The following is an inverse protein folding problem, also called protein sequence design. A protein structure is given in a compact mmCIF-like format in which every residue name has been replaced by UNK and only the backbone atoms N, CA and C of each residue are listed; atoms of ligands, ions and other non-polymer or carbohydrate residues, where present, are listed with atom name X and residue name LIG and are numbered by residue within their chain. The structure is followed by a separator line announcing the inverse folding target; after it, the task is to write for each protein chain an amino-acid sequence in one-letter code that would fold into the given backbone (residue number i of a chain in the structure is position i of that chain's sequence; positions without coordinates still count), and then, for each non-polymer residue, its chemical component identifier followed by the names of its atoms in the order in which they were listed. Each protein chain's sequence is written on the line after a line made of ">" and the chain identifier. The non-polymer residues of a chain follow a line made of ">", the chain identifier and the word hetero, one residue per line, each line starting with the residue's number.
data_IF_326513009062
#
_entry.id   IF_326513009062
#
_cell.length_a   1.000
_cell.length_b   1.000
_cell.length_c   1.000
_cell.angle_alpha   90.00
_cell.angle_beta   90.00
_cell.angle_gamma   90.00
#
_symmetry.space_group_name_H-M   'P 1'
#
loop_
_entity.id
_entity.type
_entity.pdbx_description
1 polymer ?
#
# COMPACT_ATOMS: atom_id res chain seq x y z
N UNK A 1 7.90 -19.22 -1.50
CA UNK A 1 8.26 -17.69 -1.41
C UNK A 1 9.21 -17.64 -1.70
N UNK A 2 9.20 -15.91 -2.34
CA UNK A 2 10.36 -15.59 -2.91
C UNK A 2 11.06 -14.44 -1.27
N UNK A 3 12.53 -14.50 -1.56
CA UNK A 3 13.51 -14.00 -0.47
C UNK A 3 12.32 -12.37 -0.53
N UNK A 4 12.26 -11.97 -1.33
CA UNK A 4 11.58 -10.93 -1.69
C UNK A 4 10.47 -10.23 -1.08
N UNK A 5 9.62 -11.51 -1.28
CA UNK A 5 8.29 -10.88 -0.58
C UNK A 5 8.45 -11.35 0.97
N UNK A 6 9.23 -12.16 1.58
CA UNK A 6 9.75 -12.42 3.00
C UNK A 6 10.44 -11.11 3.49
N UNK A 7 10.85 -10.56 3.03
CA UNK A 7 11.50 -9.47 3.48
C UNK A 7 11.17 -8.53 3.66
N UNK A 8 10.33 -8.55 2.16
CA UNK A 8 9.07 -7.24 2.37
C UNK A 8 8.11 -7.74 4.29
N UNK A 9 7.41 -8.59 3.86
CA UNK A 9 6.69 -9.04 5.11
C UNK A 9 7.61 -8.85 7.00
N UNK A 10 9.02 -9.17 6.57
CA UNK A 10 9.97 -8.98 8.07
C UNK A 10 9.93 -7.49 8.22
N UNK A 11 9.90 -6.75 6.51
CA UNK A 11 10.28 -4.89 7.08
C UNK A 11 8.61 -4.69 7.70
N UNK A 12 8.18 -5.01 7.39
CA UNK A 12 6.31 -4.48 7.90
C UNK A 12 5.69 -4.77 9.26
N UNK A 13 6.53 -6.27 9.54
CA UNK A 13 5.81 -6.25 10.97
C UNK A 13 6.83 -5.44 12.04
N UNK A 14 7.99 -5.11 11.53
CA UNK A 14 8.66 -3.88 12.68
C UNK A 14 7.47 -2.38 12.76
N UNK A 15 6.63 -2.23 11.61
CA UNK A 15 5.84 -1.10 11.32
C UNK A 15 4.70 -1.00 12.36
N UNK A 16 4.24 -0.80 13.64
CA UNK A 16 3.13 -0.65 14.50
C UNK A 16 1.87 -0.16 13.66
N UNK A 17 1.73 1.00 12.97
CA UNK A 17 0.65 0.96 12.36
C UNK A 17 0.35 -0.14 11.30
N UNK A 18 0.88 -0.47 10.54
CA UNK A 18 0.69 -1.74 9.47
C UNK A 18 0.36 -2.97 10.54
N UNK A 19 0.64 -3.05 11.94
CA UNK A 19 0.74 -4.20 12.61
C UNK A 19 -0.95 -4.27 12.68
N UNK A 20 -1.15 -2.89 13.58
CA UNK A 20 -2.26 -2.53 14.15
C UNK A 20 -3.40 -2.63 13.09
N UNK A 21 -3.44 -2.26 11.71
CA UNK A 21 -4.21 -2.74 10.47
C UNK A 21 -4.04 -3.99 10.15
N UNK A 22 -3.22 -4.95 10.39
CA UNK A 22 -3.44 -6.20 9.94
C UNK A 22 -3.08 -6.02 8.46
N UNK A 23 -2.33 -5.30 7.97
CA UNK A 23 -2.35 -4.88 6.57
C UNK A 23 -1.06 -6.10 6.17
N UNK A 24 -1.15 -6.84 5.35
CA UNK A 24 0.00 -8.26 4.59
C UNK A 24 0.03 -7.85 2.94
N UNK A 25 1.48 -7.97 2.94
CA UNK A 25 1.79 -7.95 1.56
C UNK A 25 1.47 -9.37 1.00
N UNK A 26 1.04 -9.67 -0.09
CA UNK A 26 0.10 -10.48 -0.45
C UNK A 26 1.24 -11.29 -2.21
N UNK A 27 1.59 -10.47 -2.25
CA UNK A 27 2.68 -10.70 -3.80
C UNK A 27 3.40 -8.88 -4.14
N UNK A 28 4.59 -9.68 -4.98
CA UNK A 28 5.11 -8.76 -5.05
C UNK A 28 6.19 -8.69 -6.59
N UNK A 29 6.37 -7.95 -7.68
CA UNK A 29 7.05 -8.21 -8.60
C UNK A 29 7.39 -6.94 -8.56
N UNK A 30 8.55 -6.47 -9.79
CA UNK A 30 9.40 -5.43 -10.09
C UNK A 30 8.19 -4.22 -10.52
N UNK A 31 8.18 -3.46 -9.47
CA UNK A 31 7.43 -2.06 -9.39
C UNK A 31 5.55 -2.54 -9.43
N UNK A 32 5.60 -3.57 -8.80
CA UNK A 32 4.19 -3.97 -8.85
C UNK A 32 3.92 -4.51 -6.62
N UNK A 33 3.13 -4.42 -6.63
CA UNK A 33 2.90 -4.88 -4.96
C UNK A 33 1.16 -4.99 -5.36
N UNK A 34 0.73 -6.43 -4.27
CA UNK A 34 -0.86 -6.60 -3.79
C UNK A 34 -0.75 -6.44 -2.52
N UNK A 35 -1.56 -5.63 -1.74
CA UNK A 35 -1.70 -6.10 -0.31
C UNK A 35 -3.23 -6.25 -0.02
N UNK A 36 -3.39 -6.90 1.17
CA UNK A 36 -4.49 -6.96 2.17
C UNK A 36 -4.57 -6.71 2.90
N UNK A 37 -6.07 -6.11 3.63
CA UNK A 37 -6.51 -5.82 4.95
C UNK A 37 -7.58 -6.58 5.43
N UNK A 38 -7.24 -6.92 6.67
CA UNK A 38 -8.80 -7.87 7.05
C UNK A 38 -9.98 -6.55 7.51
N UNK A 39 -11.07 -6.84 7.22
CA UNK A 39 -12.03 -5.92 7.52
C UNK A 39 -12.67 -6.19 8.76
N UNK A 40 -12.39 -5.39 9.89
CA UNK A 40 -12.83 -5.19 11.46
C UNK A 40 -13.76 -4.33 11.64
N UNK A 41 -14.43 -4.63 12.39
CA UNK A 41 -15.49 -3.96 12.89
C UNK A 41 -15.10 -1.91 13.39
N UNK A 42 -14.23 -2.69 14.09
CA UNK A 42 -13.35 -0.89 14.78
C UNK A 42 -12.52 -0.61 13.48
N UNK A 43 -12.58 -1.04 12.32
CA UNK A 43 -12.28 0.33 10.64
C UNK A 43 -13.10 0.63 9.77
N UNK A 44 -14.57 0.56 10.53
CA UNK A 44 -15.49 1.05 9.71
C UNK A 44 -16.19 2.48 10.10
N UNK A 45 -16.82 2.82 9.24
CA UNK A 45 -17.21 4.16 9.77
C UNK A 45 -19.09 4.47 10.37
N UNK A 46 -19.64 5.20 10.44
CA UNK A 46 -20.75 5.10 11.03
C UNK A 46 -22.25 4.59 9.77
N UNK A 47 -22.15 4.16 8.60
CA UNK A 47 -22.93 3.19 7.93
C UNK A 47 -21.90 1.55 7.65
N UNK A 48 -21.20 1.59 8.57
CA UNK A 48 -20.56 -0.16 8.72
C UNK A 48 -20.13 -0.48 7.52
N UNK A 49 -19.60 0.45 6.64
CA UNK A 49 -18.39 0.11 5.31
C UNK A 49 -17.34 1.00 5.79
N UNK A 50 -15.99 0.51 5.04
CA UNK A 50 -14.81 0.54 5.75
C UNK A 50 -14.57 2.00 5.86
N UNK A 51 -14.33 2.50 6.77
CA UNK A 51 -13.22 3.92 6.65
C UNK A 51 -12.78 4.63 5.74
N UNK A 52 -13.16 5.48 5.36
CA UNK A 52 -11.90 6.36 4.11
C UNK A 52 -10.36 6.36 4.39
N UNK A 53 -10.44 6.43 5.68
CA UNK A 53 -8.93 7.24 6.19
C UNK A 53 -8.24 5.35 6.00
N UNK A 54 -8.96 4.29 6.62
CA UNK A 54 -8.55 2.93 6.33
C UNK A 54 -8.32 2.87 4.66
N UNK A 55 -8.81 2.73 3.56
CA UNK A 55 -8.71 2.41 2.66
C UNK A 55 -7.33 3.34 2.27
N UNK A 56 -7.02 4.47 2.71
CA UNK A 56 -6.35 5.26 2.29
C UNK A 56 -4.96 5.08 2.67
N UNK A 57 -5.18 4.65 3.91
CA UNK A 57 -4.00 3.82 4.63
C UNK A 57 -3.09 3.15 3.47
N UNK A 58 -4.59 1.88 3.54
CA UNK A 58 -4.33 0.54 2.70
C UNK A 58 -3.61 0.73 1.61
N UNK A 59 -4.20 1.93 0.26
CA UNK A 59 -3.38 2.35 -0.76
C UNK A 59 -1.94 3.07 -0.56
N UNK A 60 -1.74 3.88 0.46
CA UNK A 60 -0.65 4.25 0.89
C UNK A 60 0.63 3.54 1.17
N UNK A 61 0.41 1.76 2.20
CA UNK A 61 0.97 1.28 2.44
C UNK A 61 1.30 0.56 0.94
N UNK A 62 0.31 0.29 -0.15
CA UNK A 62 0.75 -0.54 -1.13
C UNK A 62 1.61 0.28 -2.33
N UNK A 63 1.42 1.71 -2.24
CA UNK A 63 1.98 2.71 -3.22
C UNK A 63 3.14 2.90 -2.61
N UNK A 64 3.44 2.69 -1.69
CA UNK A 64 5.17 2.73 -1.25
C UNK A 64 5.92 1.19 -1.53
N UNK A 65 5.22 0.48 -1.04
CA UNK A 65 6.03 -1.26 -1.10
C UNK A 65 6.26 -1.01 -2.68
N UNK A 66 5.17 -0.77 -3.49
CA UNK A 66 5.81 -1.17 -5.12
C UNK A 66 6.42 -0.36 -5.49
N UNK A 67 6.86 1.24 -4.85
CA UNK A 67 7.73 2.02 -5.27
C UNK A 67 9.42 1.09 -4.55
N UNK A 68 9.09 0.57 -3.50
CA UNK A 68 10.06 -0.13 -2.74
C UNK A 68 10.68 -1.58 -3.60
N UNK A 69 9.98 -1.90 -4.05
CA UNK A 69 10.75 -3.17 -5.08
C UNK A 69 11.85 -2.62 -5.85
N UNK A 70 11.93 -1.41 -6.07
CA UNK A 70 12.85 -0.93 -7.42
C UNK A 70 13.98 -0.21 -6.49
N UNK A 71 14.21 -0.41 -5.21
CA UNK A 71 14.99 0.35 -4.77
C UNK A 71 15.05 -0.79 -3.27
N UNK A 72 15.91 -1.99 -3.61
CA UNK A 72 15.75 -2.77 -2.23
C UNK A 72 16.80 -2.46 -1.39
N UNK A 73 17.81 -1.85 -1.74
CA UNK A 73 18.52 -1.54 -0.36
C UNK A 73 18.50 0.48 -0.18
N UNK A 74 16.96 0.62 -0.63
CA UNK A 74 16.50 1.84 -0.15
C UNK A 74 16.74 1.49 1.66
N UNK A 75 16.81 2.79 2.44
CA UNK A 75 16.45 3.31 3.90
C UNK A 75 14.61 3.19 4.03
N UNK A 76 14.31 3.73 3.16
CA UNK A 76 12.73 3.33 3.65
C UNK A 76 12.25 4.95 2.26
N UNK A 77 10.85 4.82 2.21
CA UNK A 77 10.35 5.80 1.35
C UNK A 77 9.14 6.22 2.09
N UNK A 78 8.92 7.44 1.44
CA UNK A 78 7.97 8.86 2.03
C UNK A 78 7.17 9.41 1.58
N UNK A 79 5.78 8.80 1.87
CA UNK A 79 4.87 9.93 0.47
C UNK A 79 5.02 11.62 0.76
N UNK A 80 5.40 11.53 -0.32
CA UNK A 80 4.77 13.57 -0.72
C UNK A 80 3.88 13.55 -0.82
N UNK A 81 2.99 13.34 -1.53
CA UNK A 81 1.76 13.59 -2.23
C UNK A 81 0.29 11.75 -2.64
N UNK A 82 -0.63 12.09 -1.72
CA UNK A 82 -1.21 10.86 -2.58
C UNK A 82 -2.87 11.46 -2.65
N UNK A 83 -3.58 11.57 -4.10
CA UNK A 83 -4.96 11.63 -3.62
C UNK A 83 -5.62 10.79 -4.57
N UNK A 84 -6.59 10.26 -3.88
CA UNK A 84 -7.49 9.50 -3.72
C UNK A 84 -9.09 9.60 -4.05
N UNK A 85 -9.77 8.92 -5.16
CA UNK A 85 -10.94 8.92 -5.20
C UNK A 85 -11.67 7.75 -4.97
N UNK A 86 -12.55 7.61 -4.05
CA UNK A 86 -13.47 6.59 -3.26
C UNK A 86 -14.59 6.80 -4.15
N UNK A 87 -15.04 5.26 -4.50
CA UNK A 87 -15.80 5.12 -6.16
C UNK A 87 -16.69 4.59 -5.34
N UNK A 88 -16.76 3.37 -4.48
CA UNK A 88 -17.55 2.15 -3.88
C UNK A 88 -17.27 2.35 -2.61
N UNK A 89 -18.17 1.20 -1.87
CA UNK A 89 -17.93 1.00 -0.32
C UNK A 89 -17.57 -0.41 -0.51
N UNK A 90 -16.38 -0.39 0.80
CA UNK A 90 -15.45 -1.16 1.14
C UNK A 90 -16.46 -1.89 1.75
N UNK A 91 -16.34 -3.15 1.44
CA UNK A 91 -16.90 -4.60 2.70
C UNK A 91 -16.78 -5.77 2.64
N UNK A 92 -17.30 -6.79 3.33
CA UNK A 92 -17.05 -8.23 3.21
C UNK A 92 -15.90 -8.42 4.16
N UNK A 93 -15.11 -9.26 3.71
CA UNK A 93 -13.82 -9.84 4.52
C UNK A 93 -12.47 -8.96 4.89
N UNK A 94 -12.05 -8.71 3.65
CA UNK A 94 -11.18 -8.27 3.34
C UNK A 94 -11.37 -7.25 2.03
N UNK A 95 -10.05 -6.13 2.09
CA UNK A 95 -10.18 -5.83 1.43
C UNK A 95 -8.42 -5.59 0.35
N UNK A 96 -8.35 -5.48 -0.80
CA UNK A 96 -6.93 -5.59 -1.62
C UNK A 96 -6.59 -4.41 -2.00
N UNK A 97 -5.40 -4.17 -1.94
CA UNK A 97 -4.77 -2.57 -2.55
C UNK A 97 -3.65 -3.63 -3.92
N UNK A 98 -3.82 -3.04 -5.18
CA UNK A 98 -2.99 -3.13 -5.85
C UNK A 98 -2.17 -1.88 -6.50
N UNK A 99 -0.71 -2.36 -6.93
CA UNK A 99 -0.04 -0.51 -6.93
C UNK A 99 0.84 -0.90 -8.02
N UNK A 100 1.27 0.20 -9.03
CA UNK A 100 2.43 -0.15 -9.79
C UNK A 100 3.19 1.27 -10.04
N UNK A 101 4.78 0.88 -9.94
CA UNK A 101 5.60 2.39 -10.43
C UNK A 101 4.76 2.85 -12.07
N UNK A 102 4.32 4.10 -12.18
CA UNK A 102 4.22 4.74 -13.22
C UNK A 102 5.75 4.96 -14.26
N UNK A 103 6.30 5.87 -12.95
CA UNK A 103 7.78 6.37 -13.27
C UNK A 103 8.77 5.82 -12.31
N UNK A 104 9.84 5.82 -12.24
CA UNK A 104 10.95 5.51 -11.44
C UNK A 104 11.64 6.90 -11.53
N UNK A 105 12.02 7.85 -10.95
CA UNK A 105 12.83 9.18 -10.73
C UNK A 105 14.23 8.46 -9.96
N UNK A 106 15.41 9.24 -10.28
CA UNK A 106 16.33 9.11 -9.47
C UNK A 106 16.20 9.34 -7.66
N UNK A 107 15.17 10.23 -6.94
CA UNK A 107 14.22 10.41 -5.63
C UNK A 107 13.18 10.28 -5.82
N UNK A 108 12.58 10.15 -6.54
CA UNK A 108 11.10 10.51 -6.93
C UNK A 108 10.90 9.17 -7.75
N UNK A 109 9.24 8.78 -7.23
CA UNK A 109 8.37 7.59 -8.08
C UNK A 109 7.22 7.96 -8.05
N UNK A 110 7.03 7.87 -9.03
CA UNK A 110 5.36 7.63 -9.53
C UNK A 110 4.55 6.86 -9.40
N UNK A 111 3.72 6.42 -8.65
CA UNK A 111 2.81 5.14 -8.10
C UNK A 111 1.13 5.54 -8.46
N UNK A 112 0.61 4.57 -8.70
CA UNK A 112 -0.67 4.37 -8.81
C UNK A 112 -1.18 3.08 -8.68
N UNK A 113 -2.50 3.11 -7.82
CA UNK A 113 -2.98 1.49 -7.18
C UNK A 113 -4.55 2.13 -6.96
N UNK A 114 -4.90 0.57 -6.54
CA UNK A 114 -6.60 0.43 -6.71
C UNK A 114 -6.94 -0.20 -5.50
N UNK A 115 -8.11 0.40 -4.58
CA UNK A 115 -8.53 -0.62 -3.93
C UNK A 115 -9.99 -1.50 -4.03
N UNK A 116 -9.67 -2.77 -4.11
CA UNK A 116 -10.66 -3.17 -4.50
C UNK A 116 -11.61 -4.47 -3.23
N UNK A 117 -12.55 -4.67 -3.32
CA UNK A 117 -13.41 -5.58 -2.49
C UNK A 117 -12.73 -7.01 -2.91
N UNK A 118 -13.10 -8.05 -2.19
CA UNK A 118 -13.23 -9.52 -2.87
C UNK A 118 -13.78 -9.96 -4.03
N UNK A 119 -15.27 -9.18 -4.39
CA UNK A 119 -15.71 -9.79 -5.26
C UNK A 119 -14.85 -8.85 -6.57
N UNK A 120 -13.79 -7.86 -6.81
CA UNK A 120 -13.55 -6.78 -7.19
C UNK A 120 -14.00 -5.88 -7.78
N UNK A 121 -15.12 -5.50 -6.80
CA UNK A 121 -16.17 -4.07 -6.90
C UNK A 121 -14.80 -3.29 -6.62
N UNK A 122 -14.52 -2.35 -7.62
CA UNK A 122 -14.04 -1.29 -7.35
C UNK A 122 -14.40 0.08 -6.06
N UNK A 123 -12.86 0.18 -5.06
CA UNK A 123 -13.84 0.77 -3.81
C UNK A 123 -13.03 2.50 -3.97
N UNK A 124 -11.70 2.33 -4.42
CA UNK A 124 -11.20 3.38 -4.48
C UNK A 124 -9.85 3.54 -5.41
N UNK A 125 -9.46 4.50 -6.19
CA UNK A 125 -8.06 4.83 -6.84
C UNK A 125 -7.23 5.61 -6.50
N UNK A 126 -6.04 5.50 -6.42
CA UNK A 126 -5.39 6.55 -6.13
C UNK A 126 -3.73 6.83 -6.93
N UNK A 127 -3.68 8.01 -6.86
CA UNK A 127 -1.95 8.54 -7.04
C UNK A 127 -1.58 9.03 -6.23
N UNK A 128 -0.07 8.36 -6.23
CA UNK A 128 0.81 9.48 -5.12
C UNK A 128 2.17 9.66 -5.73
N UNK A 129 3.15 11.01 -5.16
CA UNK A 129 4.26 10.63 -5.33
C UNK A 129 4.96 10.24 -4.26
N UNK A 130 6.18 9.25 -4.08
CA UNK A 130 6.80 9.18 -2.88
C UNK A 130 8.31 9.51 -2.92
N UNK A 131 8.76 9.65 -1.96
CA UNK A 131 10.57 9.89 -2.10
C UNK A 131 11.17 8.81 -1.23
N UNK A 132 12.40 7.89 -2.38
CA UNK A 132 12.69 6.86 -1.61
C UNK A 132 14.06 7.33 -0.71
N UNK A 133 14.40 7.09 0.16
CA UNK A 133 15.24 7.81 1.19
C UNK A 133 16.69 6.55 0.80
N UNK A 134 17.73 7.13 0.37
CA UNK A 134 18.90 6.55 0.55
C UNK A 134 20.17 6.73 1.70
N UNK A 135 20.50 5.36 2.08
CA UNK A 135 21.97 5.75 2.81
C UNK A 135 22.31 6.71 2.22
N UNK A 136 23.00 7.90 3.19
CA UNK A 136 24.11 9.07 3.38
C UNK A 136 25.36 8.32 3.30
N UNK A 137 25.91 8.60 1.87
CA UNK A 137 27.22 8.28 1.40
C UNK A 137 28.67 9.32 2.18
N UNK A 138 28.64 8.68 3.57
CA UNK A 138 29.87 9.65 3.82
C UNK A 138 30.90 9.62 3.32
#
# INVERSE_FOLDING_TARGET
>A
MSDTLQFARDYQKRIPFIQHLQIRTEALDKGTARLSLPIEPHLTNSLGTVHGGVIMSLLDVALCTAARTLHPESVGVITINLSASFIDAGGGAKLYADARVLKDGRSMSFVEGEAKNEDGTLVAKATATVRVLHKEKR
#
